data_IF_401723736216
#
_entry.id   IF_401723736216
#
_cell.length_a   1.000
_cell.length_b   1.000
_cell.length_c   1.000
_cell.angle_alpha   90.00
_cell.angle_beta   90.00
_cell.angle_gamma   90.00
#
_symmetry.space_group_name_H-M   'P 1'
#
loop_
_entity.id
_entity.type
_entity.pdbx_description
1 polymer ?
#
# COMPACT_ATOMS: atom_id res chain seq x y z
N UNK A 1 14.70 -2.50 -23.64
CA UNK A 1 13.92 -2.08 -24.75
C UNK A 1 13.46 -3.41 -25.64
N UNK A 2 12.51 -3.67 -26.27
CA UNK A 2 12.01 -4.42 -26.97
C UNK A 2 11.12 -4.03 -28.13
N UNK A 3 12.15 -4.21 -29.14
CA UNK A 3 11.15 -3.57 -30.10
C UNK A 3 10.03 -4.26 -30.96
N UNK A 4 9.27 -3.66 -31.49
CA UNK A 4 7.91 -4.17 -32.06
C UNK A 4 8.02 -5.43 -32.36
N UNK A 5 9.23 -5.89 -33.69
CA UNK A 5 9.84 -6.88 -34.74
C UNK A 5 10.09 -8.33 -33.73
N UNK A 6 9.16 -8.74 -34.16
CA UNK A 6 10.19 -10.47 -32.94
C UNK A 6 11.33 -10.69 -33.35
N UNK A 7 12.36 -10.25 -34.59
CA UNK A 7 13.11 -11.00 -34.73
C UNK A 7 14.56 -9.60 -34.13
N UNK A 8 13.95 -8.88 -34.20
CA UNK A 8 14.99 -7.49 -33.53
C UNK A 8 15.75 -7.70 -31.88
N UNK A 9 17.22 -7.79 -31.77
CA UNK A 9 17.19 -8.24 -30.90
C UNK A 9 17.15 -6.91 -29.06
N UNK A 10 16.39 -7.26 -28.50
CA UNK A 10 16.16 -6.40 -26.90
C UNK A 10 17.82 -5.89 -27.01
N UNK A 11 17.36 -4.30 -26.63
CA UNK A 11 18.64 -3.48 -26.17
C UNK A 11 18.56 -3.45 -24.22
N UNK A 12 19.94 -4.01 -24.14
CA UNK A 12 19.60 -3.26 -22.48
C UNK A 12 19.93 -1.86 -22.47
N UNK A 13 19.06 -1.47 -21.42
CA UNK A 13 19.97 0.03 -21.02
C UNK A 13 19.50 0.40 -19.55
N UNK A 14 20.04 1.46 -19.02
CA UNK A 14 19.39 1.90 -17.83
C UNK A 14 18.39 3.08 -17.48
N UNK A 15 17.27 2.85 -16.74
CA UNK A 15 16.18 3.41 -16.25
C UNK A 15 16.85 5.27 -16.80
N UNK A 16 17.45 5.88 -16.14
CA UNK A 16 17.74 7.05 -16.51
C UNK A 16 18.32 7.58 -18.06
N UNK A 17 18.01 6.53 -18.97
CA UNK A 17 18.15 6.83 -20.13
C UNK A 17 16.75 6.69 -21.10
N UNK A 18 15.36 6.53 -20.32
CA UNK A 18 14.51 6.59 -20.59
C UNK A 18 14.30 8.04 -21.58
N UNK A 19 14.18 8.96 -20.86
CA UNK A 19 14.02 10.48 -21.41
C UNK A 19 14.82 10.39 -23.00
N UNK A 20 15.63 9.73 -23.27
CA UNK A 20 16.26 9.93 -24.77
C UNK A 20 15.71 8.63 -25.54
N UNK A 21 15.33 7.63 -24.78
CA UNK A 21 14.26 6.46 -25.44
C UNK A 21 13.10 6.35 -26.00
N UNK A 22 12.44 7.68 -25.24
CA UNK A 22 10.50 8.00 -25.64
C UNK A 22 10.57 9.37 -27.04
N UNK A 23 9.54 9.26 -27.73
CA UNK A 23 9.62 10.09 -29.04
C UNK A 23 9.24 11.31 -27.79
N UNK A 24 9.42 12.46 -28.67
CA UNK A 24 8.62 13.66 -28.46
C UNK A 24 7.04 13.37 -28.64
N UNK A 25 6.73 14.39 -27.86
CA UNK A 25 4.80 14.20 -27.79
C UNK A 25 4.59 13.08 -27.54
N UNK A 26 5.10 12.36 -26.45
CA UNK A 26 4.59 11.87 -25.44
C UNK A 26 3.67 11.41 -24.72
N UNK A 27 2.51 10.94 -23.69
CA UNK A 27 2.23 10.89 -22.95
C UNK A 27 2.71 10.00 -21.76
N UNK A 28 2.96 10.33 -20.82
CA UNK A 28 3.68 9.21 -19.67
C UNK A 28 2.13 9.41 -18.99
N UNK A 29 1.29 8.19 -18.94
CA UNK A 29 0.77 8.40 -17.77
C UNK A 29 0.91 7.21 -16.28
N UNK A 30 1.19 8.09 -15.15
CA UNK A 30 1.53 7.88 -14.21
C UNK A 30 0.72 7.15 -12.98
N UNK A 31 0.69 6.32 -11.68
CA UNK A 31 -0.13 6.04 -10.87
C UNK A 31 0.35 7.10 -9.32
N UNK A 32 -0.23 7.97 -9.25
CA UNK A 32 0.36 9.05 -8.12
C UNK A 32 -0.63 8.54 -6.88
N UNK A 33 -0.91 7.11 -6.67
CA UNK A 33 -1.21 6.52 -5.42
C UNK A 33 -0.20 6.57 -4.59
N UNK A 34 -0.55 6.98 -2.96
CA UNK A 34 0.68 6.86 -2.04
C UNK A 34 0.26 5.68 -0.57
N UNK A 35 1.27 5.06 -0.60
CA UNK A 35 1.20 3.78 -0.09
C UNK A 35 0.90 4.48 1.55
N UNK A 36 0.40 3.59 2.51
CA UNK A 36 -0.39 3.77 3.96
C UNK A 36 0.84 3.00 4.76
N UNK A 37 0.76 3.02 5.79
CA UNK A 37 1.61 2.51 6.98
C UNK A 37 -0.09 1.66 7.74
N UNK A 38 0.32 0.21 6.61
CA UNK A 38 -1.10 -0.59 6.54
C UNK A 38 -0.84 -1.61 7.34
N UNK A 39 0.35 -1.66 8.07
CA UNK A 39 0.66 -2.70 8.85
C UNK A 39 0.76 -2.40 10.49
N UNK A 40 -0.32 -3.11 11.50
CA UNK A 40 -0.53 -2.76 12.54
C UNK A 40 -0.06 -3.84 13.51
N UNK A 41 0.80 -3.38 14.69
CA UNK A 41 1.63 -4.64 15.16
C UNK A 41 0.74 -4.29 16.61
N UNK A 42 -0.23 -4.94 17.14
CA UNK A 42 -1.12 -4.82 17.97
C UNK A 42 -1.07 -6.09 19.09
N UNK A 43 -1.02 -5.95 20.49
CA UNK A 43 -0.75 -6.48 21.46
C UNK A 43 -2.53 -6.90 22.12
N UNK A 44 -2.46 -8.51 22.73
CA UNK A 44 -3.64 -8.90 23.23
C UNK A 44 -3.62 -8.46 25.00
N UNK A 45 -4.50 -7.96 25.70
CA UNK A 45 -4.26 -7.74 27.38
C UNK A 45 -3.41 -8.79 27.98
N UNK A 46 -3.05 -10.41 27.02
CA UNK A 46 -2.53 -11.37 27.64
C UNK A 46 -0.97 -11.16 27.67
N UNK A 47 -0.37 -10.23 26.65
CA UNK A 47 0.57 -10.29 25.77
C UNK A 47 0.73 -10.65 24.10
N UNK A 48 -0.08 -11.37 23.90
CA UNK A 48 0.17 -12.13 23.05
C UNK A 48 -0.12 -10.91 21.47
N UNK A 49 1.34 -11.25 20.40
CA UNK A 49 0.96 -10.37 19.36
C UNK A 49 -0.56 -10.98 18.56
N UNK A 50 -1.25 -10.45 17.72
CA UNK A 50 -1.38 -9.74 16.96
C UNK A 50 -1.57 -8.82 15.35
N UNK A 51 -0.92 -9.32 14.41
CA UNK A 51 -0.59 -8.56 13.38
C UNK A 51 -1.95 -8.42 12.61
N UNK A 52 -2.27 -7.02 12.49
CA UNK A 52 -3.70 -6.68 11.50
C UNK A 52 -2.58 -5.81 10.14
N UNK A 53 -3.06 -6.41 8.90
CA UNK A 53 -2.78 -5.75 7.47
C UNK A 53 -4.40 -5.02 6.90
N UNK A 54 -3.92 -3.52 6.56
CA UNK A 54 -5.13 -3.27 6.30
C UNK A 54 -4.99 -3.30 5.25
N UNK A 55 -6.39 -3.58 4.54
CA UNK A 55 -6.80 -3.86 2.84
C UNK A 55 -7.30 -2.64 2.26
N UNK A 56 -8.63 -2.98 2.68
CA UNK A 56 -9.92 -2.14 1.80
C UNK A 56 -10.77 -1.39 2.86
N UNK A 57 -11.34 -0.27 2.57
CA UNK A 57 -11.89 0.15 3.73
C UNK A 57 -13.62 -0.43 4.02
N UNK A 58 -14.04 -0.25 4.73
CA UNK A 58 -15.40 -1.77 4.80
C UNK A 58 -16.74 -0.26 5.37
N UNK A 59 -15.72 0.21 6.53
CA UNK A 59 -17.54 1.21 7.00
C UNK A 59 -16.30 2.65 7.18
N UNK A 60 -16.66 3.60 6.83
CA UNK A 60 -17.25 4.07 5.74
C UNK A 60 -16.30 3.40 4.36
N UNK A 61 -16.94 3.08 3.12
CA UNK A 61 -16.44 2.31 1.92
C UNK A 61 -15.67 3.41 1.39
N UNK A 62 -15.44 4.15 1.38
CA UNK A 62 -14.52 5.43 0.73
C UNK A 62 -13.48 5.07 1.15
N UNK A 63 -12.59 5.73 0.15
CA UNK A 63 -11.06 5.39 0.62
C UNK A 63 -10.59 6.74 1.76
N UNK A 64 -11.27 8.06 1.06
CA UNK A 64 -10.84 9.56 1.28
C UNK A 64 -11.67 9.55 2.96
N UNK A 65 -13.36 9.57 2.91
CA UNK A 65 -13.77 9.26 3.66
C UNK A 65 -13.34 8.17 5.18
N UNK A 66 -13.11 7.44 4.68
CA UNK A 66 -12.76 6.33 5.72
C UNK A 66 -11.41 7.35 6.47
N UNK A 67 -10.38 7.75 5.79
CA UNK A 67 -9.02 8.25 6.09
C UNK A 67 -9.31 9.38 6.62
N UNK A 68 -10.46 10.39 6.56
CA UNK A 68 -11.01 11.34 7.60
C UNK A 68 -12.14 11.01 8.38
N UNK A 69 -12.63 9.68 9.25
CA UNK A 69 -13.27 8.91 9.90
C UNK A 69 -12.45 9.70 11.71
N UNK A 70 -12.97 9.86 12.10
CA UNK A 70 -12.57 10.25 13.79
C UNK A 70 -13.32 9.36 14.48
N UNK A 71 -12.72 8.78 15.48
CA UNK A 71 -12.82 7.87 17.00
C UNK A 71 -12.97 6.31 16.24
N UNK A 72 -13.30 6.50 15.31
CA UNK A 72 -13.49 4.87 15.04
C UNK A 72 -13.64 4.87 13.32
N UNK A 73 -13.29 3.49 12.89
CA UNK A 73 -14.03 3.31 11.43
C UNK A 73 -13.92 1.48 11.19
N UNK A 74 -13.95 0.86 10.15
CA UNK A 74 -13.68 -0.30 9.80
C UNK A 74 -13.08 -0.50 8.26
N UNK A 75 -12.26 -1.99 8.44
CA UNK A 75 -11.62 -2.29 7.65
C UNK A 75 -11.68 -3.61 7.11
N UNK A 76 -11.79 -4.21 5.57
CA UNK A 76 -11.43 -5.29 5.58
C UNK A 76 -9.91 -5.78 5.78
N UNK A 77 -9.35 -6.67 6.27
CA UNK A 77 -7.76 -6.69 6.99
C UNK A 77 -7.67 -8.20 6.70
N UNK A 78 -6.36 -8.62 6.91
CA UNK A 78 -5.47 -9.90 6.95
C UNK A 78 -4.72 -9.85 7.93
N UNK A 79 -5.31 -11.24 8.78
CA UNK A 79 -4.72 -11.41 10.15
C UNK A 79 -3.97 -12.09 10.54
N UNK A 80 -2.89 -11.83 10.56
CA UNK A 80 -1.53 -12.75 11.00
C UNK A 80 -2.06 -13.65 12.28
N UNK A 81 -2.07 -15.24 12.62
CA UNK A 81 -2.41 -15.85 13.32
C UNK A 81 -3.63 -15.76 13.94
N UNK A 82 -4.17 -15.52 13.31
CA UNK A 82 -5.82 -15.53 13.20
C UNK A 82 -6.66 -16.99 14.19
N UNK A 83 -6.11 -17.79 14.08
CA UNK A 83 -6.67 -18.73 15.36
C UNK A 83 -6.21 -18.57 16.44
N UNK A 84 -5.69 -17.51 16.67
CA UNK A 84 -4.98 -17.06 17.99
C UNK A 84 -5.63 -15.69 18.79
N UNK A 85 -6.66 -15.48 17.72
CA UNK A 85 -7.45 -14.38 17.92
C UNK A 85 -8.74 -15.02 18.28
N UNK A 86 -8.99 -15.37 19.23
CA UNK A 86 -10.35 -16.00 19.57
C UNK A 86 -11.72 -15.10 20.04
N UNK A 87 -11.22 -13.46 19.90
CA UNK A 87 -12.33 -12.09 20.64
C UNK A 87 -11.49 -11.47 21.52
N UNK A 88 -12.30 -10.04 21.71
CA UNK A 88 -11.90 -8.88 22.67
C UNK A 88 -10.73 -8.23 22.25
N UNK A 89 -10.50 -7.11 21.97
CA UNK A 89 -9.91 -5.99 21.76
C UNK A 89 -8.62 -6.47 22.35
N UNK A 90 -7.65 -6.01 20.86
CA UNK A 90 -6.32 -6.03 20.84
C UNK A 90 -5.63 -4.17 20.75
N UNK A 91 -4.53 -4.23 21.20
CA UNK A 91 -4.45 -2.37 21.37
C UNK A 91 -2.56 -2.11 20.65
N UNK A 92 -2.75 -1.55 20.43
CA UNK A 92 -1.29 -0.70 19.77
C UNK A 92 -1.52 0.34 20.40
N UNK A 93 -0.19 0.46 21.31
CA UNK A 93 0.19 2.10 22.27
C UNK A 93 1.21 3.30 21.65
N UNK A 94 1.06 3.88 21.47
CA UNK A 94 1.94 4.89 21.05
C UNK A 94 2.00 6.31 22.30
N UNK A 95 3.10 7.06 22.06
CA UNK A 95 2.71 8.52 23.29
C UNK A 95 1.69 9.02 23.08
N UNK A 96 1.07 9.40 22.48
CA UNK A 96 -0.03 10.28 22.09
C UNK A 96 -1.38 9.43 21.46
N UNK A 97 -1.21 8.40 20.77
CA UNK A 97 -2.82 7.57 20.67
C UNK A 97 -2.22 6.20 20.92
N UNK A 98 -4.02 5.93 21.36
CA UNK A 98 -4.12 4.60 21.63
C UNK A 98 -5.16 4.19 20.73
N UNK A 99 -4.51 2.51 19.87
CA UNK A 99 -5.77 2.29 18.49
C UNK A 99 -5.78 0.90 19.22
N UNK A 100 -7.36 0.69 19.73
CA UNK A 100 -8.06 -0.93 19.54
C UNK A 100 -8.33 -1.20 18.36
N UNK A 101 -8.23 -2.65 18.33
CA UNK A 101 -9.00 -3.10 17.22
C UNK A 101 -9.75 -4.37 17.82
N UNK A 102 -10.79 -4.88 17.06
CA UNK A 102 -12.36 -5.28 17.56
C UNK A 102 -12.73 -6.26 16.23
N UNK A 103 -12.81 -7.58 16.22
CA UNK A 103 -12.99 -8.57 15.39
C UNK A 103 -14.35 -8.36 15.18
N UNK A 104 -15.05 -7.97 13.71
CA UNK A 104 -16.64 -7.91 13.54
C UNK A 104 -17.60 -9.16 13.19
N UNK A 105 -16.18 -9.79 12.71
CA UNK A 105 -17.33 -11.32 11.85
C UNK A 105 -16.30 -12.44 11.72
N UNK A 106 -16.71 -13.41 11.72
CA UNK A 106 -15.54 -14.62 10.92
C UNK A 106 -14.83 -14.39 9.95
N UNK A 107 -13.69 -14.95 9.24
CA UNK A 107 -13.40 -14.56 7.91
C UNK A 107 -13.85 -14.60 7.08
N UNK A 108 -13.86 -14.10 5.94
CA UNK A 108 -14.89 -14.66 4.80
C UNK A 108 -14.25 -15.83 3.93
N UNK A 109 -14.69 -15.61 2.54
CA UNK A 109 -13.97 -16.96 1.83
C UNK A 109 -12.63 -16.24 1.40
N UNK A 110 -12.07 -15.22 1.62
CA UNK A 110 -10.89 -15.09 0.48
C UNK A 110 -9.84 -14.72 2.33
N UNK A 111 -10.37 -15.46 3.53
CA UNK A 111 -9.84 -15.10 4.68
C UNK A 111 -9.56 -13.52 5.51
N UNK A 112 -10.23 -12.63 5.19
CA UNK A 112 -10.05 -11.11 5.37
C UNK A 112 -11.00 -11.41 6.25
N UNK A 113 -11.10 -10.11 7.61
CA UNK A 113 -12.05 -10.34 8.39
C UNK A 113 -12.35 -8.77 8.30
N UNK A 114 -13.70 -8.66 9.19
CA UNK A 114 -14.15 -7.45 8.93
C UNK A 114 -13.41 -6.89 10.61
N UNK A 115 -12.97 -5.98 10.69
CA UNK A 115 -12.18 -5.43 12.00
C UNK A 115 -12.49 -4.05 11.86
N UNK A 116 -13.05 -3.68 13.42
CA UNK A 116 -13.52 -2.45 13.81
C UNK A 116 -11.89 -1.76 14.02
N UNK A 117 -11.56 -0.61 13.93
CA UNK A 117 -11.02 0.26 14.78
C UNK A 117 -11.26 1.16 15.58
N UNK A 118 -10.75 1.59 16.63
CA UNK A 118 -11.22 2.68 17.41
C UNK A 118 -10.21 3.32 18.02
N UNK A 119 -9.50 4.77 18.51
CA UNK A 119 -8.64 5.36 18.95
C UNK A 119 -9.25 6.36 20.08
N UNK A 120 -8.06 6.84 20.41
CA UNK A 120 -7.98 8.11 21.45
C UNK A 120 -6.48 8.71 21.14
N UNK A 121 -6.80 10.10 20.88
CA UNK A 121 -7.99 11.08 21.02
C UNK A 121 -9.12 11.10 19.79
N UNK A 122 -10.11 10.76 20.41
CA UNK A 122 -11.02 10.80 19.02
C UNK A 122 -11.57 12.03 18.22
N UNK A 123 -10.62 13.25 18.22
CA UNK A 123 -10.65 14.40 17.43
C UNK A 123 -9.45 14.23 15.95
N UNK A 124 -8.88 13.46 16.38
CA UNK A 124 -8.19 12.62 15.04
C UNK A 124 -8.37 12.49 14.43
N UNK A 125 -7.93 12.13 12.70
CA UNK A 125 -8.51 11.10 11.77
C UNK A 125 -7.87 10.09 11.54
N UNK A 126 -8.28 8.97 11.09
CA UNK A 126 -7.61 7.52 11.19
C UNK A 126 -6.65 8.05 10.09
N UNK A 127 -6.21 8.58 9.01
CA UNK A 127 -5.17 8.99 8.39
C UNK A 127 -3.63 9.45 9.31
N UNK A 128 -3.96 9.90 10.44
CA UNK A 128 -3.35 10.66 11.43
C UNK A 128 -2.88 9.58 12.06
N UNK A 129 -3.60 8.90 12.50
CA UNK A 129 -3.57 7.65 13.69
C UNK A 129 -2.68 6.62 12.91
N UNK A 130 -3.28 6.13 11.96
CA UNK A 130 -1.85 4.97 11.30
C UNK A 130 -0.79 5.41 10.49
N UNK A 131 -0.53 7.02 10.20
CA UNK A 131 0.95 7.46 10.61
C UNK A 131 1.69 7.45 11.18
N UNK A 132 1.35 7.44 12.50
CA UNK A 132 1.82 7.53 14.02
C UNK A 132 2.25 6.00 14.32
N UNK A 133 1.42 5.29 14.23
CA UNK A 133 1.36 3.91 14.29
C UNK A 133 1.30 2.72 13.75
N UNK A 134 1.02 2.65 12.40
CA UNK A 134 1.35 1.88 11.87
C UNK A 134 3.06 1.67 11.09
N UNK A 135 3.08 0.64 9.95
CA UNK A 135 4.34 0.75 9.54
C UNK A 135 3.73 0.38 7.93
N UNK A 136 4.67 0.58 7.40
CA UNK A 136 5.37 0.59 5.76
C UNK A 136 4.91 -1.08 5.33
N UNK A 137 3.87 -1.47 5.04
CA UNK A 137 4.18 -2.85 4.45
C UNK A 137 5.21 -2.91 3.09
N UNK A 138 6.34 -3.67 3.38
CA UNK A 138 7.07 -4.58 2.11
C UNK A 138 7.13 -5.48 1.99
N UNK A 139 7.36 -5.97 0.85
CA UNK A 139 7.59 -7.53 -0.15
C UNK A 139 7.99 -8.21 0.78
N UNK A 140 7.10 -9.39 1.05
CA UNK A 140 7.92 -10.52 1.91
C UNK A 140 9.41 -10.93 1.32
N UNK A 141 9.60 -10.71 0.37
CA UNK A 141 10.60 -11.39 -0.75
C UNK A 141 11.82 -10.53 -0.19
N UNK A 142 11.68 -9.77 0.57
CA UNK A 142 13.03 -8.62 1.21
C UNK A 142 13.25 -9.37 2.55
N UNK A 143 12.51 -10.29 3.07
CA UNK A 143 12.79 -11.10 4.66
C UNK A 143 13.75 -10.20 5.31
N UNK A 144 13.15 -8.98 5.78
CA UNK A 144 13.50 -7.94 6.86
C UNK A 144 12.60 -7.02 7.34
N UNK A 145 12.28 -6.78 8.35
CA UNK A 145 11.88 -5.88 9.19
C UNK A 145 11.97 -4.47 8.28
N UNK A 146 10.49 -3.54 8.42
CA UNK A 146 10.54 -2.71 8.10
C UNK A 146 11.20 -1.48 8.69
N UNK A 147 12.00 -0.85 7.92
CA UNK A 147 13.10 0.51 8.61
C UNK A 147 11.92 1.29 8.55
N UNK A 148 12.85 2.63 8.69
CA UNK A 148 12.35 4.44 8.82
C UNK A 148 12.48 4.81 7.21
N UNK A 149 12.88 4.24 6.99
CA UNK A 149 13.80 4.87 5.22
C UNK A 149 12.74 3.69 4.47
N UNK A 150 11.98 3.23 4.88
CA UNK A 150 10.77 2.90 3.83
C UNK A 150 9.92 3.53 3.96
N UNK A 151 9.95 4.42 4.80
CA UNK A 151 8.68 5.34 4.54
C UNK A 151 8.92 6.26 3.35
N UNK A 152 10.02 6.48 2.94
CA UNK A 152 10.56 7.46 2.01
C UNK A 152 10.69 6.85 0.86
N UNK A 153 11.45 5.64 0.81
CA UNK A 153 11.98 4.66 -0.33
C UNK A 153 10.81 3.58 -0.85
N UNK A 154 9.75 3.06 -0.24
CA UNK A 154 8.89 2.40 -0.69
C UNK A 154 7.80 3.38 -1.64
N UNK A 155 7.72 4.44 -1.60
CA UNK A 155 7.03 5.89 -2.30
C UNK A 155 7.94 5.97 -3.48
N UNK A 156 6.97 6.68 -4.71
CA UNK A 156 7.09 7.23 -5.71
C UNK A 156 7.21 8.51 -5.59
N UNK A 157 8.25 9.28 -5.96
CA UNK A 157 8.52 10.86 -5.92
C UNK A 157 7.33 11.54 -6.14
N UNK A 158 6.52 11.94 -6.87
CA UNK A 158 5.12 11.98 -7.32
C UNK A 158 3.67 11.55 -6.30
N UNK A 159 4.18 10.70 -5.54
CA UNK A 159 2.97 9.82 -4.96
C UNK A 159 1.99 10.91 -4.07
N UNK A 160 1.02 11.27 -3.85
CA UNK A 160 0.05 12.08 -3.63
C UNK A 160 -1.02 11.40 -2.37
N UNK A 161 -2.26 10.62 -3.37
CA UNK A 161 -3.19 10.06 -3.12
C UNK A 161 -3.06 8.77 -2.05
N UNK A 162 -3.31 8.90 -1.16
CA UNK A 162 -3.13 8.09 -0.25
C UNK A 162 -4.20 6.95 -0.44
N UNK A 163 -4.19 5.43 0.00
CA UNK A 163 -5.00 4.48 -0.17
C UNK A 163 -4.05 3.20 -0.90
N UNK A 164 -3.05 2.96 -1.53
CA UNK A 164 -2.17 2.02 -2.13
C UNK A 164 -2.02 1.16 -0.84
N UNK A 165 -1.82 -0.05 -0.44
CA UNK A 165 -0.67 -1.13 0.43
C UNK A 165 0.29 -1.33 0.04
N UNK A 166 0.73 -1.39 -1.11
CA UNK A 166 1.81 -1.61 -2.07
C UNK A 166 2.16 -0.54 -2.91
N UNK A 167 3.61 -0.25 -3.18
CA UNK A 167 3.97 0.64 -4.49
C UNK A 167 3.87 0.78 -5.35
N UNK A 168 3.50 1.19 -6.70
CA UNK A 168 4.05 1.07 -8.29
C UNK A 168 5.32 0.92 -8.27
N UNK A 169 6.01 -0.23 -8.04
CA UNK A 169 7.46 -0.71 -8.01
C UNK A 169 7.99 0.13 -9.63
N UNK A 170 7.59 0.32 -11.10
CA UNK A 170 8.10 0.42 -11.66
C UNK A 170 8.01 1.70 -11.50
N UNK A 171 7.61 2.44 -10.42
CA UNK A 171 7.61 4.29 -10.74
C UNK A 171 8.80 4.36 -9.77
N UNK A 172 9.13 3.60 -8.73
CA UNK A 172 10.18 3.84 -7.76
C UNK A 172 11.56 4.38 -8.94
N UNK A 173 11.83 3.85 -10.08
CA UNK A 173 12.75 4.44 -10.80
C UNK A 173 12.73 5.96 -11.40
N UNK A 174 11.58 6.68 -11.17
CA UNK A 174 11.79 8.06 -11.52
C UNK A 174 12.38 8.87 -10.39
N UNK A 175 13.46 9.54 -10.83
CA UNK A 175 14.05 11.15 -10.17
C UNK A 175 13.18 12.10 -10.51
N UNK A 176 13.41 13.35 -9.93
CA UNK A 176 13.09 14.46 -10.11
C UNK A 176 13.74 15.16 -11.53
N UNK A 177 14.91 14.79 -11.80
CA UNK A 177 15.81 14.92 -12.88
C UNK A 177 15.75 14.43 -14.09
N UNK A 178 14.71 12.75 -14.12
CA UNK A 178 14.30 12.29 -15.08
C UNK A 178 12.88 13.13 -15.39
N UNK A 179 11.87 13.48 -14.46
CA UNK A 179 11.44 14.38 -15.31
C UNK A 179 11.34 15.76 -15.97
N UNK A 180 12.60 15.90 -15.36
CA UNK A 180 13.01 17.56 -15.77
C UNK A 180 13.49 17.26 -17.12
N UNK A 181 14.04 16.17 -17.27
CA UNK A 181 14.75 15.76 -19.11
C UNK A 181 13.31 15.60 -19.55
N UNK A 182 12.16 14.72 -19.05
CA UNK A 182 11.59 14.25 -20.49
C UNK A 182 10.78 15.59 -20.63
N UNK A 183 10.23 16.99 -19.74
CA UNK A 183 9.38 18.16 -19.90
C UNK A 183 9.96 18.91 -20.61
N UNK A 184 11.70 18.79 -20.96
CA UNK A 184 12.31 19.20 -21.68
C UNK A 184 12.34 18.78 -23.04
N UNK A 185 12.25 17.39 -23.29
CA UNK A 185 12.14 17.12 -24.55
C UNK A 185 10.39 17.20 -24.83
N UNK A 186 9.74 17.35 -24.26
CA UNK A 186 8.41 17.65 -24.95
C UNK A 186 7.26 16.17 -24.57
N UNK A 187 7.90 15.46 -23.45
CA UNK A 187 6.76 15.12 -22.68
C UNK A 187 6.11 15.23 -21.76
N UNK A 188 4.45 15.30 -22.14
CA UNK A 188 3.73 15.63 -21.10
C UNK A 188 3.49 14.55 -19.95
N UNK A 189 3.04 14.55 -19.07
CA UNK A 189 2.04 13.79 -17.83
C UNK A 189 1.09 13.84 -17.05
N UNK A 190 0.62 13.19 -17.21
CA UNK A 190 -0.74 12.57 -16.68
C UNK A 190 -0.84 11.71 -15.54
N UNK A 191 -1.45 12.20 -14.54
CA UNK A 191 -1.95 11.29 -13.22
C UNK A 191 -3.25 10.59 -13.50
N UNK A 192 -3.10 9.54 -12.77
CA UNK A 192 -4.18 8.56 -12.60
C UNK A 192 -3.82 8.24 -11.20
N UNK A 193 -5.02 7.60 -10.33
CA UNK A 193 -5.06 7.22 -9.22
C UNK A 193 -6.06 5.65 -9.01
N UNK A 194 -4.73 4.80 -8.93
CA UNK A 194 -5.49 2.97 -8.69
C UNK A 194 -4.48 2.89 -7.32
N UNK A 195 -5.43 2.39 -6.56
CA UNK A 195 -5.05 2.02 -5.46
C UNK A 195 -4.60 0.66 -5.29
N UNK A 196 -3.42 0.50 -4.95
CA UNK A 196 -3.03 -1.21 -4.91
C UNK A 196 -3.28 -2.04 -3.64
N UNK A 197 -3.78 -3.20 -3.80
CA UNK A 197 -4.41 -3.41 -3.14
C UNK A 197 -3.35 -4.83 -2.45
N UNK A 198 -3.87 -5.30 -1.35
CA UNK A 198 -2.78 -6.84 -1.03
C UNK A 198 -2.44 -7.78 -2.04
N UNK A 199 -3.56 -8.15 -2.89
CA UNK A 199 -3.53 -9.10 -3.84
C UNK A 199 -2.26 -9.18 -4.37
N UNK A 200 -1.49 -8.32 -4.96
CA UNK A 200 -0.24 -8.20 -5.13
C UNK A 200 0.81 -8.79 -4.28
N UNK A 201 0.88 -9.21 -3.46
CA UNK A 201 1.77 -9.65 -2.30
C UNK A 201 1.00 -11.06 -2.61
N UNK A 202 -0.25 -11.90 -3.21
CA UNK A 202 -0.38 -13.06 -3.30
C UNK A 202 0.54 -14.02 -4.16
N UNK A 203 0.87 -14.87 -3.74
CA UNK A 203 2.19 -15.62 -5.09
C UNK A 203 0.58 -16.54 -5.71
N UNK A 204 0.63 -16.24 -7.23
CA UNK A 204 0.28 -16.99 -8.05
C UNK A 204 0.21 -18.66 -7.80
N UNK A 205 -0.66 -19.18 -7.74
CA UNK A 205 -0.70 -20.57 -7.57
C UNK A 205 -1.57 -21.16 -8.29
N UNK A 206 -2.21 -20.83 -9.90
CA UNK A 206 -2.46 -21.65 -10.48
C UNK A 206 -1.50 -21.90 -12.03
N UNK A 207 -1.51 -22.58 -12.08
CA UNK A 207 -0.94 -23.35 -13.03
C UNK A 207 -1.47 -22.19 -14.70
N UNK A 208 -2.52 -21.71 -15.28
CA UNK A 208 -3.03 -21.53 -16.03
C UNK A 208 -3.55 -19.89 -15.43
N UNK A 209 -3.48 -19.19 -16.86
CA UNK A 209 -4.19 -17.60 -16.11
C UNK A 209 -5.74 -17.56 -16.13
N UNK A 210 -6.54 -18.48 -17.21
CA UNK A 210 -7.74 -18.48 -16.09
C UNK A 210 -8.03 -19.35 -14.88
N UNK A 211 -7.43 -19.80 -14.42
CA UNK A 211 -7.44 -19.95 -12.90
C UNK A 211 -6.62 -19.00 -11.84
N UNK A 212 -6.07 -17.62 -12.10
CA UNK A 212 -5.60 -16.98 -11.41
C UNK A 212 -6.79 -15.90 -11.11
N UNK A 213 -7.00 -15.70 -10.11
CA UNK A 213 -8.02 -14.37 -9.69
C UNK A 213 -7.46 -13.47 -9.10
#
# INVERSE_FOLDING_TARGET
VVPPQYDAPARHCRFGELPDLLPPDTLLVRNNTRVIPARLLMRKPTGGAVEIFLLDPAEPRDYAQSFESRGSCEWMCLVGNLKRWHGGKVSLQAPDVLLEAEKMAEPNRDGLVRVRLSWQPEDIDFATVIERVGRIPIPPYLERDTEESDITDYQTVYSRIRGSVAAPTAGLHFTPEIFDRLRQKGVDVADVTLHVGAGTFKPVKSETMAGHE
#
